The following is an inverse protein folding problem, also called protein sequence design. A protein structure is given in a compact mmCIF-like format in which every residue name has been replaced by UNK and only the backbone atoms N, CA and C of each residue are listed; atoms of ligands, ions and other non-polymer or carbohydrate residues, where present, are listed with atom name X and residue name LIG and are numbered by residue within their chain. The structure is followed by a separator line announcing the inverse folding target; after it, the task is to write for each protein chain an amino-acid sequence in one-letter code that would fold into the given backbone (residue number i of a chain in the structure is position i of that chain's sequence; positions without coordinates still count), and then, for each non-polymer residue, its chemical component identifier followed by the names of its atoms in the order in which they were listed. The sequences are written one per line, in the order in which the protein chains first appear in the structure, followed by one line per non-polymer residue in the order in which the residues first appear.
data_IF_601233208859
#
_entry.id   IF_601233208859
#
_cell.length_a   1.000
_cell.length_b   1.000
_cell.length_c   1.000
_cell.angle_alpha   90.00
_cell.angle_beta   90.00
_cell.angle_gamma   90.00
#
_symmetry.space_group_name_H-M   'P 1'
#
loop_
_entity.id
_entity.type
_entity.pdbx_description
1 polymer ?
#
# COMPACT_ATOMS: atom_id res chain seq x y z
N UNK A 1 7.74 17.63 -9.95
CA UNK A 1 7.37 16.55 -9.06
C UNK A 1 8.74 15.87 -8.75
N UNK A 2 8.89 15.44 -7.86
CA UNK A 2 9.98 14.28 -7.49
C UNK A 2 10.61 13.55 -7.99
N UNK A 3 11.70 13.29 -7.64
CA UNK A 3 12.79 12.03 -9.21
C UNK A 3 11.68 10.44 -8.58
N UNK A 4 11.38 10.48 -7.16
CA UNK A 4 11.01 9.72 -6.63
C UNK A 4 9.88 10.04 -5.61
N UNK A 5 8.40 9.30 -5.86
CA UNK A 5 7.31 10.12 -4.80
C UNK A 5 6.59 8.73 -4.43
N UNK A 6 5.60 8.74 -3.36
CA UNK A 6 4.84 7.71 -3.02
C UNK A 6 3.96 8.85 -2.41
N UNK A 7 2.00 8.37 -3.69
CA UNK A 7 1.15 9.42 -2.94
C UNK A 7 0.06 7.81 -2.42
N UNK A 8 -0.48 8.48 -1.51
CA UNK A 8 -1.45 7.41 -0.68
C UNK A 8 -2.66 7.86 -0.20
N UNK A 9 -3.47 7.57 -0.29
CA UNK A 9 -5.04 7.37 -0.03
C UNK A 9 -5.76 6.34 0.53
N UNK A 10 -6.61 7.11 1.45
CA UNK A 10 -7.77 5.91 2.74
C UNK A 10 -9.04 6.32 1.89
N UNK A 11 -9.42 5.23 1.37
CA UNK A 11 -10.74 5.61 1.05
C UNK A 11 -11.61 4.35 0.40
N UNK A 12 -13.07 4.15 0.69
CA UNK A 12 -13.49 2.51 0.52
C UNK A 12 -14.09 2.69 -1.26
N UNK A 13 -12.63 1.72 -1.64
CA UNK A 13 -12.87 1.85 -3.22
C UNK A 13 -14.30 0.29 -3.69
N UNK A 14 -14.02 -0.94 -3.14
CA UNK A 14 -14.85 -1.99 -3.39
C UNK A 14 -16.52 -1.71 -2.90
N UNK A 15 -16.36 -0.59 -1.69
CA UNK A 15 -18.12 -0.28 -1.74
C UNK A 15 -18.12 -1.31 -0.45
N UNK A 16 -17.36 -2.05 0.48
CA UNK A 16 -17.90 -2.64 1.71
C UNK A 16 -17.60 -2.74 3.17
N UNK A 17 -18.01 -0.86 3.08
CA UNK A 17 -18.11 -0.04 4.45
C UNK A 17 -16.45 -0.37 5.27
N UNK A 18 -15.31 -0.76 4.66
CA UNK A 18 -14.05 -1.00 5.08
C UNK A 18 -13.19 0.00 4.22
N UNK A 19 -12.43 1.43 4.52
CA UNK A 19 -11.93 1.74 3.48
C UNK A 19 -10.16 1.25 3.63
N UNK A 20 -10.09 1.01 2.38
CA UNK A 20 -8.46 0.36 2.30
C UNK A 20 -7.56 1.61 1.61
N UNK A 21 -6.22 1.73 1.74
CA UNK A 21 -5.08 2.01 1.51
C UNK A 21 -4.75 1.74 0.27
N UNK A 22 -4.64 2.76 -0.80
CA UNK A 22 -4.16 2.94 -1.97
C UNK A 22 -2.75 3.81 -1.90
N UNK A 23 -1.71 2.52 -2.25
CA UNK A 23 -0.23 3.13 -2.46
C UNK A 23 -0.30 3.26 -3.55
N UNK A 24 0.80 4.48 -4.66
CA UNK A 24 0.72 4.59 -5.72
C UNK A 24 2.72 5.14 -5.64
N UNK A 25 3.28 4.68 -6.17
CA UNK A 25 4.37 4.73 -6.20
C UNK A 25 5.34 4.65 -7.96
N UNK A 26 5.58 6.55 -7.47
CA UNK A 26 6.29 7.01 -9.37
C UNK A 26 7.87 7.12 -9.12
N UNK A 27 8.31 6.85 -10.54
CA UNK A 27 9.74 7.01 -10.72
C UNK A 27 9.39 8.11 -12.45
N UNK A 28 9.89 9.40 -12.21
CA UNK A 28 10.30 9.79 -13.36
C UNK A 28 8.55 10.54 -14.24
N UNK A 29 8.06 10.30 -13.27
CA UNK A 29 6.16 11.02 -13.23
C UNK A 29 5.46 9.54 -13.65
N UNK A 30 6.22 8.62 -14.02
CA UNK A 30 5.29 7.62 -14.18
C UNK A 30 5.19 6.57 -13.13
N UNK A 31 3.63 6.11 -12.90
CA UNK A 31 3.36 5.14 -11.82
C UNK A 31 4.09 3.56 -12.46
N UNK A 32 4.93 3.16 -11.14
CA UNK A 32 5.64 1.69 -11.65
C UNK A 32 5.03 0.79 -10.87
N UNK A 33 4.34 1.22 -9.56
CA UNK A 33 4.08 0.09 -8.67
C UNK A 33 2.19 0.89 -8.33
N UNK A 34 1.14 -0.05 -8.21
CA UNK A 34 -0.24 0.60 -7.86
C UNK A 34 -0.40 -0.64 -7.16
N UNK A 35 -0.95 -0.44 -5.46
CA UNK A 35 -1.02 -1.49 -4.86
C UNK A 35 -2.35 -1.51 -3.59
N UNK A 36 -2.92 -1.91 -3.24
CA UNK A 36 -3.82 -1.50 -2.31
C UNK A 36 -3.40 -2.49 -0.71
N UNK A 37 -4.12 -2.23 0.42
CA UNK A 37 -3.47 -2.44 1.91
C UNK A 37 -5.10 -2.45 2.24
N UNK A 38 -5.22 -4.14 2.77
CA UNK A 38 -6.90 -3.69 3.26
C UNK A 38 -7.00 -4.75 4.33
N UNK A 39 -8.40 -4.38 5.26
CA UNK A 39 -8.33 -5.18 6.41
C UNK A 39 -9.23 -6.40 6.06
N UNK A 40 -8.52 -7.69 6.40
CA UNK A 40 -9.24 -8.80 6.25
C UNK A 40 -10.24 -9.08 6.90
N UNK A 41 -10.25 -8.40 8.66
CA UNK A 41 -11.39 -8.68 8.99
C UNK A 41 -12.42 -7.26 9.29
N UNK A 42 -12.06 -6.43 8.56
CA UNK A 42 -13.00 -5.26 8.59
C UNK A 42 -12.60 -4.48 10.21
N UNK A 43 -11.53 -4.54 11.09
CA UNK A 43 -11.02 -4.03 12.67
C UNK A 43 -10.49 -2.91 12.42
N UNK A 44 -10.35 -2.81 11.38
CA UNK A 44 -9.41 -1.39 11.32
C UNK A 44 -7.49 -2.28 11.25
N UNK A 45 -7.49 -2.89 10.82
CA UNK A 45 -6.18 -3.73 11.11
C UNK A 45 -5.60 -4.52 9.50
N UNK A 46 -4.86 -3.46 9.15
CA UNK A 46 -4.82 -3.27 7.73
C UNK A 46 -3.72 -4.37 7.18
N UNK A 47 -3.94 -5.59 6.95
CA UNK A 47 -2.98 -6.86 6.69
C UNK A 47 -3.32 -7.56 5.71
N UNK A 48 -3.88 -7.28 4.36
CA UNK A 48 -4.22 -7.74 3.34
C UNK A 48 -3.76 -6.90 2.33
N UNK A 49 -2.28 -7.48 1.76
CA UNK A 49 -2.23 -6.72 0.30
C UNK A 49 -1.26 -7.84 -0.48
N UNK A 50 -1.59 -8.12 -2.04
CA UNK A 50 -1.58 -8.64 -2.69
C UNK A 50 -0.08 -7.68 -3.82
N UNK A 51 0.83 -7.85 -4.16
CA UNK A 51 2.34 -7.65 -4.70
C UNK A 51 2.92 -8.79 -5.64
N UNK A 52 3.03 -8.42 -6.87
CA UNK A 52 4.01 -8.93 -7.56
C UNK A 52 5.57 -8.81 -7.87
N UNK A 53 6.25 -7.89 -7.09
CA UNK A 53 6.75 -6.65 -7.11
C UNK A 53 7.90 -7.07 -5.85
N UNK A 54 8.91 -6.93 -6.12
CA UNK A 54 10.11 -7.27 -5.38
C UNK A 54 10.30 -5.63 -4.97
N UNK A 55 10.26 -5.10 -3.35
CA UNK A 55 9.78 -3.36 -3.07
C UNK A 55 11.34 -3.56 -2.31
N UNK A 56 12.26 -4.22 -1.84
CA UNK A 56 12.83 -4.27 -0.99
C UNK A 56 14.30 -4.48 -1.87
N UNK A 57 14.10 -4.98 -3.28
CA UNK A 57 15.36 -5.36 -4.08
C UNK A 57 16.06 -6.21 -3.39
N UNK A 58 15.20 -7.33 -2.55
CA UNK A 58 16.55 -8.30 -2.22
C UNK A 58 16.73 -9.53 -3.59
N UNK A 59 15.47 -9.16 -4.59
CA UNK A 59 15.86 -10.48 -5.67
C UNK A 59 14.87 -11.26 -5.41
N UNK A 60 14.11 -11.61 -4.39
CA UNK A 60 12.36 -11.69 -4.44
C UNK A 60 11.39 -11.06 -4.23
N UNK A 61 9.86 -11.15 -4.21
CA UNK A 61 8.74 -11.28 -4.24
C UNK A 61 8.31 -11.81 -2.60
N UNK A 62 8.19 -11.53 -1.49
CA UNK A 62 8.32 -12.48 -0.80
C UNK A 62 7.54 -11.56 0.62
N UNK A 63 7.46 -12.29 2.31
CA UNK A 63 6.61 -11.85 2.94
C UNK A 63 7.22 -10.58 3.49
N UNK A 64 8.92 -10.20 3.74
CA UNK A 64 9.05 -9.03 3.78
C UNK A 64 8.68 -7.96 2.85
N UNK A 65 8.11 -7.92 1.71
CA UNK A 65 8.08 -6.66 0.79
C UNK A 65 6.68 -6.66 1.56
N UNK A 66 6.16 -7.57 1.34
CA UNK A 66 4.40 -7.43 2.27
C UNK A 66 4.00 -7.26 3.17
N UNK A 67 5.25 -7.63 4.21
CA UNK A 67 5.48 -6.82 5.81
C UNK A 67 5.58 -5.12 5.32
N UNK A 68 6.52 -4.61 4.86
CA UNK A 68 6.70 -3.09 4.62
C UNK A 68 5.70 -2.49 4.10
N UNK A 69 4.53 -2.80 3.42
CA UNK A 69 3.95 -2.28 2.74
C UNK A 69 2.46 -2.28 4.12
N UNK A 70 2.51 -3.18 4.38
CA UNK A 70 1.33 -3.86 5.78
C UNK A 70 1.80 -2.40 6.51
N UNK A 71 3.23 -2.32 7.22
CA UNK A 71 3.87 -1.17 8.24
C UNK A 71 3.22 0.45 7.71
N UNK A 72 4.32 0.55 6.45
CA UNK A 72 3.35 1.73 5.68
C UNK A 72 1.76 2.26 6.25
N UNK A 73 1.10 1.46 5.49
CA UNK A 73 -0.35 1.15 5.43
C UNK A 73 -0.92 1.95 6.73
N UNK A 74 -0.56 1.35 7.62
CA UNK A 74 -0.52 0.97 9.07
C UNK A 74 -0.15 1.81 9.73
N UNK A 75 1.07 2.45 9.34
CA UNK A 75 1.35 3.93 9.59
C UNK A 75 1.06 5.35 8.97
N UNK A 76 0.31 5.12 8.01
CA UNK A 76 -0.39 5.98 6.82
C UNK A 76 -1.72 6.10 7.57
N UNK A 77 -2.41 5.34 8.38
CA UNK A 77 -4.08 5.54 8.22
C UNK A 77 -4.19 6.49 9.39
N UNK A 78 -3.25 6.55 10.80
CA UNK A 78 -3.74 7.81 11.34
C UNK A 78 -3.74 9.21 10.95
N UNK A 79 -2.98 9.44 9.54
CA UNK A 79 -2.31 10.62 9.07
C UNK A 79 -3.33 10.93 8.09
N UNK A 80 -3.93 10.36 7.64
CA UNK A 80 -5.15 10.49 6.43
C UNK A 80 -6.52 10.09 7.15
N UNK A 81 -6.87 10.09 8.37
CA UNK A 81 -8.25 10.29 9.23
C UNK A 81 -8.74 11.94 8.98
#
# INVERSE_FOLDING_TARGET
MAAEEIRISLKDFDKDESPEVRLEFFRDNKSYLLTFVASSLKDGRYDKVGIKTDLNEDGACDERDIELLTQLAQAAVPLLK
#
